data_IF_033358714469
#
_entry.id   IF_033358714469
#
_cell.length_a   1.000
_cell.length_b   1.000
_cell.length_c   1.000
_cell.angle_alpha   90.00
_cell.angle_beta   90.00
_cell.angle_gamma   90.00
#
_symmetry.space_group_name_H-M   'P 1'
#
loop_
_entity.id
_entity.type
_entity.pdbx_description
1 polymer ?
#
# COMPACT_ATOMS: atom_id res chain seq x y z
N UNK A 1 -8.11 7.47 39.57
CA UNK A 1 -7.62 6.31 38.77
C UNK A 1 -7.68 6.72 37.72
N UNK A 2 -6.90 6.15 36.96
CA UNK A 2 -6.94 6.17 34.97
C UNK A 2 -7.73 5.15 35.01
N UNK A 3 -8.46 5.08 33.50
CA UNK A 3 -9.13 4.25 33.47
C UNK A 3 -8.15 3.12 32.66
N UNK A 4 -8.19 2.20 32.44
CA UNK A 4 -7.18 1.40 31.56
C UNK A 4 -6.91 1.38 30.08
N UNK A 5 -6.76 1.99 29.21
CA UNK A 5 -6.43 2.00 28.35
C UNK A 5 -6.84 0.40 27.10
N UNK A 6 -8.25 0.46 26.98
CA UNK A 6 -8.53 -0.94 26.24
C UNK A 6 -7.98 -1.25 24.84
N UNK A 7 -7.14 -2.02 24.19
CA UNK A 7 -6.91 -2.28 23.58
C UNK A 7 -7.92 -3.52 22.99
N UNK A 8 -8.02 -3.71 21.31
CA UNK A 8 -8.59 -4.43 20.98
C UNK A 8 -8.02 -5.14 19.44
N UNK A 9 -7.68 -6.24 19.47
CA UNK A 9 -7.54 -7.69 18.24
C UNK A 9 -8.47 -7.77 17.46
N UNK A 10 -8.25 -7.47 16.11
CA UNK A 10 -8.46 -7.68 15.11
C UNK A 10 -8.18 -8.39 14.22
N UNK A 11 -9.07 -9.49 13.35
CA UNK A 11 -8.20 -10.20 12.42
C UNK A 11 -8.33 -9.25 11.06
N UNK A 12 -7.33 -9.02 10.45
CA UNK A 12 -7.32 -8.18 8.57
C UNK A 12 -7.12 -9.44 8.03
N UNK A 13 -7.86 -9.29 6.99
CA UNK A 13 -7.83 -10.18 6.00
C UNK A 13 -7.92 -9.81 4.74
N UNK A 14 -7.11 -10.09 4.05
CA UNK A 14 -6.18 -9.53 2.72
C UNK A 14 -7.88 -10.27 1.54
N UNK A 15 -8.58 -9.05 0.63
CA UNK A 15 -9.29 -9.57 -0.56
C UNK A 15 -9.03 -9.80 -1.81
N UNK A 16 -8.17 -8.63 -1.19
CA UNK A 16 -7.62 -8.36 -3.10
C UNK A 16 -6.00 -8.37 -2.98
N UNK A 17 -4.89 -8.97 -3.57
CA UNK A 17 -2.91 -8.08 -3.72
C UNK A 17 -3.32 -6.58 -3.41
N UNK A 18 -2.98 -6.83 -2.33
CA UNK A 18 -2.67 -5.45 -1.59
C UNK A 18 -1.06 -5.02 -1.97
N UNK A 19 -0.18 -3.71 -2.19
CA UNK A 19 0.93 -3.89 -2.42
C UNK A 19 1.13 -2.25 -1.58
N UNK A 20 2.36 -2.76 -0.24
CA UNK A 20 2.85 -1.34 0.42
C UNK A 20 4.36 -1.10 0.19
N UNK A 21 5.04 -0.44 -1.00
CA UNK A 21 6.45 -0.52 -1.15
C UNK A 21 7.11 0.41 -0.25
N UNK A 22 8.54 -0.14 -0.42
CA UNK A 22 9.50 0.87 0.44
C UNK A 22 9.78 2.22 -0.82
N UNK A 23 9.69 2.14 -1.50
CA UNK A 23 10.35 3.26 -2.43
C UNK A 23 10.75 2.82 -3.37
N UNK A 24 12.12 1.61 -3.00
CA UNK A 24 12.68 1.09 -3.55
C UNK A 24 12.58 0.34 -4.68
N UNK A 25 13.36 -0.35 -6.03
CA UNK A 25 13.13 -0.75 -7.03
C UNK A 25 14.55 -2.35 -7.62
N UNK A 26 13.62 -3.29 -7.10
CA UNK A 26 14.63 -4.58 -7.28
C UNK A 26 14.87 -4.69 -9.06
N UNK A 27 16.12 -5.20 -9.16
CA UNK A 27 16.81 -5.62 -10.74
C UNK A 27 17.20 -7.00 -10.59
N UNK A 28 16.52 -7.78 -11.59
CA UNK A 28 17.17 -9.17 -12.02
C UNK A 28 18.39 -8.51 -12.58
N UNK A 29 19.32 -7.70 -13.31
CA UNK A 29 20.64 -7.82 -13.55
C UNK A 29 21.38 -7.61 -12.56
N UNK A 30 20.97 -6.64 -11.51
CA UNK A 30 21.57 -7.01 -10.21
C UNK A 30 21.76 -7.57 -9.26
N UNK A 31 21.19 -8.83 -9.17
CA UNK A 31 20.76 -10.34 -8.50
C UNK A 31 20.06 -9.71 -7.18
N UNK A 32 19.15 -8.85 -7.41
CA UNK A 32 18.02 -8.45 -6.31
C UNK A 32 17.64 -9.81 -6.47
N UNK A 33 16.94 -10.33 -7.52
CA UNK A 33 15.77 -12.07 -7.75
C UNK A 33 16.58 -12.67 -8.92
N UNK A 34 15.91 -13.95 -9.04
CA UNK A 34 16.29 -15.00 -10.16
C UNK A 34 14.90 -15.80 -10.62
N UNK A 35 14.64 -15.72 -11.95
CA UNK A 35 13.63 -16.65 -12.31
C UNK A 35 14.17 -18.21 -12.65
N UNK A 36 13.21 -18.83 -12.27
CA UNK A 36 13.39 -20.32 -12.51
C UNK A 36 12.34 -21.19 -12.26
N UNK A 37 11.90 -20.82 -13.80
CA UNK A 37 10.79 -22.01 -14.35
C UNK A 37 9.64 -20.88 -14.49
N UNK A 38 8.58 -21.11 -13.08
CA UNK A 38 7.42 -20.32 -13.15
C UNK A 38 7.34 -19.81 -11.70
N UNK A 39 8.48 -19.47 -11.21
CA UNK A 39 8.74 -18.82 -10.37
C UNK A 39 10.37 -17.91 -9.72
N UNK A 40 9.66 -16.88 -8.92
CA UNK A 40 10.70 -15.55 -8.44
C UNK A 40 11.23 -15.99 -7.48
N UNK A 41 12.44 -16.10 -7.39
CA UNK A 41 13.38 -16.37 -6.27
C UNK A 41 14.35 -15.00 -5.79
N UNK A 42 13.60 -14.80 -4.50
CA UNK A 42 14.15 -13.32 -3.99
C UNK A 42 15.65 -13.79 -3.21
N UNK A 43 16.67 -13.16 -3.34
CA UNK A 43 18.33 -13.69 -3.00
C UNK A 43 18.54 -12.75 -1.74
N UNK A 44 18.64 -13.02 -0.85
CA UNK A 44 19.50 -13.02 0.71
C UNK A 44 21.10 -12.58 -0.13
N UNK A 45 21.50 -11.63 -0.97
CA UNK A 45 22.33 -11.13 -1.16
C UNK A 45 23.79 -11.44 0.13
N UNK A 46 23.69 -10.85 1.12
CA UNK A 46 24.23 -10.86 2.38
C UNK A 46 24.57 -12.14 2.36
N UNK A 47 23.39 -13.22 3.04
CA UNK A 47 23.52 -14.52 3.34
C UNK A 47 24.80 -15.22 1.68
N UNK A 48 24.04 -14.86 0.73
CA UNK A 48 24.92 -15.54 -0.32
C UNK A 48 26.70 -14.97 0.05
N UNK A 49 26.96 -14.00 0.03
CA UNK A 49 28.33 -13.20 -0.13
C UNK A 49 29.00 -14.10 1.69
N UNK A 50 28.04 -14.12 2.52
CA UNK A 50 28.46 -14.62 3.56
C UNK A 50 28.91 -16.05 3.56
N UNK A 51 28.14 -17.07 2.46
CA UNK A 51 28.26 -18.58 2.11
C UNK A 51 29.46 -18.46 1.47
N UNK A 52 29.50 -17.72 0.40
CA UNK A 52 30.61 -17.30 -0.78
C UNK A 52 32.22 -17.33 -0.01
N UNK A 53 32.28 -16.25 0.89
CA UNK A 53 33.51 -15.91 1.54
C UNK A 53 33.96 -16.78 2.36
N UNK A 54 33.29 -18.31 3.02
CA UNK A 54 33.49 -18.55 4.22
C UNK A 54 33.69 -20.05 3.68
N UNK A 55 33.24 -20.02 2.09
CA UNK A 55 33.09 -21.32 1.60
C UNK A 55 35.01 -21.89 1.25
N UNK A 56 35.32 -23.16 1.82
CA UNK A 56 36.68 -23.64 1.88
C UNK A 56 37.16 -23.98 0.35
N UNK A 57 35.85 -23.74 -0.60
CA UNK A 57 36.37 -24.12 -2.01
C UNK A 57 37.19 -23.39 -2.98
N UNK A 58 38.38 -23.50 -3.03
CA UNK A 58 39.26 -22.67 -3.67
C UNK A 58 38.91 -22.00 -5.10
N UNK A 59 37.64 -23.36 -5.46
CA UNK A 59 37.47 -22.53 -6.95
C UNK A 59 35.91 -21.56 -7.06
N UNK A 60 35.40 -21.47 -5.63
CA UNK A 60 34.18 -20.11 -5.09
C UNK A 60 35.11 -19.06 -5.36
N UNK A 61 36.11 -19.17 -4.83
CA UNK A 61 36.92 -17.84 -4.71
C UNK A 61 37.47 -17.19 -5.84
N UNK A 62 37.78 -18.21 -7.14
CA UNK A 62 38.16 -17.76 -8.41
C UNK A 62 36.70 -17.70 -9.15
N UNK A 63 35.54 -18.33 -8.81
CA UNK A 63 34.06 -17.81 -9.61
C UNK A 63 33.78 -16.46 -8.79
N UNK A 64 33.92 -15.81 -7.57
CA UNK A 64 33.55 -14.16 -7.49
C UNK A 64 34.41 -13.63 -7.78
N UNK A 65 35.71 -13.91 -8.24
CA UNK A 65 37.07 -12.83 -9.16
C UNK A 65 36.55 -12.74 -10.81
N UNK A 66 35.63 -14.17 -11.28
CA UNK A 66 35.70 -14.34 -12.57
C UNK A 66 34.27 -14.21 -13.16
N UNK A 67 33.32 -13.96 -11.99
CA UNK A 67 31.73 -13.79 -12.12
C UNK A 67 30.97 -12.40 -12.24
N UNK A 68 30.41 -12.15 -13.31
CA UNK A 68 29.81 -10.80 -12.86
C UNK A 68 27.99 -11.34 -12.53
N UNK A 69 27.79 -11.97 -12.69
CA UNK A 69 26.25 -12.60 -12.10
C UNK A 69 25.84 -13.63 -11.05
N UNK A 70 24.65 -12.79 -10.55
CA UNK A 70 24.84 -13.39 -9.18
C UNK A 70 24.19 -15.10 -9.79
N UNK A 71 23.32 -15.19 -10.56
CA UNK A 71 23.21 -16.82 -10.92
C UNK A 71 24.24 -17.72 -11.22
N UNK A 72 25.39 -17.38 -11.63
CA UNK A 72 26.56 -18.07 -11.79
C UNK A 72 27.48 -18.37 -10.10
N UNK A 73 27.32 -17.38 -9.16
CA UNK A 73 27.33 -17.80 -7.82
C UNK A 73 26.32 -18.59 -7.11
N UNK A 74 25.18 -18.59 -7.39
CA UNK A 74 24.28 -19.52 -6.92
C UNK A 74 24.34 -20.89 -7.39
N UNK A 75 24.64 -20.70 -8.68
CA UNK A 75 24.90 -22.25 -9.25
C UNK A 75 26.26 -22.98 -8.42
N UNK A 76 26.95 -22.22 -8.43
CA UNK A 76 28.25 -22.16 -7.35
C UNK A 76 28.40 -22.21 -5.67
N UNK A 77 27.23 -21.90 -5.49
CA UNK A 77 26.68 -22.29 -4.03
C UNK A 77 26.16 -23.43 -3.70
N UNK A 78 25.90 -24.11 -4.76
CA UNK A 78 25.22 -25.63 -5.37
C UNK A 78 24.20 -26.09 -4.44
N UNK A 79 23.67 -25.44 -3.19
CA UNK A 79 22.43 -25.54 -3.33
C UNK A 79 21.58 -25.28 -1.63
N UNK A 80 21.45 -24.36 -1.10
CA UNK A 80 20.72 -23.86 0.16
C UNK A 80 20.53 -22.21 -0.57
N UNK A 81 19.16 -21.92 -0.51
CA UNK A 81 18.94 -20.21 -0.33
C UNK A 81 19.18 -19.91 0.88
N UNK A 82 20.03 -18.53 0.76
CA UNK A 82 20.58 -18.16 1.75
C UNK A 82 19.57 -17.79 2.56
N UNK A 83 19.68 -17.63 4.19
CA UNK A 83 19.39 -16.79 4.78
C UNK A 83 17.82 -16.55 4.62
N UNK A 84 17.98 -15.16 4.38
CA UNK A 84 15.97 -14.95 4.02
C UNK A 84 15.39 -14.67 2.72
N UNK A 85 16.35 -15.64 1.80
CA UNK A 85 16.04 -15.76 1.12
C UNK A 85 14.50 -16.60 0.78
N UNK A 86 13.49 -16.10 -0.25
CA UNK A 86 11.90 -16.63 -0.53
C UNK A 86 12.04 -16.85 -2.14
N UNK A 87 10.76 -17.58 -2.48
CA UNK A 87 10.07 -17.68 -3.20
C UNK A 87 8.80 -17.09 -3.76
N UNK A 88 8.46 -16.32 -4.86
CA UNK A 88 7.10 -16.08 -5.17
C UNK A 88 7.11 -16.12 -6.36
N UNK A 89 4.75 -16.75 -6.25
CA UNK A 89 4.53 -16.92 -7.80
C UNK A 89 3.62 -15.78 -8.10
N UNK A 90 3.34 -15.86 -9.51
CA UNK A 90 2.83 -14.80 -10.19
C UNK A 90 1.10 -14.99 -9.54
N UNK A 91 0.98 -14.05 -9.31
CA UNK A 91 -1.21 -13.77 -9.22
C UNK A 91 -1.82 -13.84 -10.62
N UNK A 92 -2.49 -14.25 -10.00
CA UNK A 92 -3.67 -15.39 -11.43
C UNK A 92 -2.90 -15.43 -12.58
N UNK A 93 -3.07 -15.57 -13.67
CA UNK A 93 -2.59 -15.59 -14.72
C UNK A 93 -1.29 -14.25 -15.49
N UNK A 94 -0.47 -13.98 -14.46
CA UNK A 94 0.47 -12.87 -14.66
C UNK A 94 1.61 -13.38 -15.21
N UNK A 95 2.41 -12.70 -15.81
CA UNK A 95 3.63 -13.53 -16.35
C UNK A 95 4.77 -12.75 -14.88
N UNK A 96 5.89 -13.35 -14.97
CA UNK A 96 7.02 -12.95 -13.90
C UNK A 96 7.99 -11.66 -14.52
N UNK A 97 8.32 -10.99 -13.82
CA UNK A 97 9.14 -9.55 -14.43
C UNK A 97 10.49 -10.04 -14.73
N UNK A 98 10.67 -9.66 -16.21
CA UNK A 98 12.25 -10.17 -16.36
C UNK A 98 13.52 -9.15 -16.08
N UNK A 99 13.11 -7.96 -15.63
CA UNK A 99 13.90 -7.02 -15.54
C UNK A 99 13.50 -6.25 -14.15
N UNK A 100 12.19 -5.57 -13.45
CA UNK A 100 12.56 -4.53 -12.57
C UNK A 100 10.90 -5.41 -11.40
N UNK A 101 11.14 -5.36 -10.24
CA UNK A 101 10.06 -5.64 -9.00
C UNK A 101 10.42 -4.47 -8.23
N UNK A 102 9.29 -4.27 -7.68
CA UNK A 102 8.65 -3.56 -6.55
C UNK A 102 8.53 -4.11 -5.60
N UNK A 103 9.48 -4.08 -4.27
CA UNK A 103 9.34 -4.83 -2.90
C UNK A 103 8.44 -4.58 -2.24
N UNK A 104 8.02 -5.40 -1.35
CA UNK A 104 6.79 -5.48 -0.28
C UNK A 104 7.36 -4.07 0.81
N UNK A 105 6.86 -3.63 1.68
CA UNK A 105 7.58 -3.38 2.65
C UNK A 105 7.99 -4.69 3.96
N UNK A 106 8.96 -4.64 4.33
CA UNK A 106 9.23 -5.67 5.72
C UNK A 106 9.75 -5.25 6.63
N UNK A 107 9.85 -6.02 7.91
CA UNK A 107 10.20 -5.76 9.22
C UNK A 107 11.87 -5.88 8.84
N UNK A 108 12.97 -5.44 9.76
CA UNK A 108 14.29 -5.75 10.02
C UNK A 108 14.55 -7.34 9.47
N UNK A 109 13.75 -7.95 10.40
CA UNK A 109 13.36 -9.47 10.20
C UNK A 109 13.05 -10.19 8.50
N UNK A 110 12.74 -9.61 7.70
CA UNK A 110 12.28 -9.43 6.61
C UNK A 110 10.72 -10.37 6.52
N UNK A 111 10.18 -9.60 7.78
CA UNK A 111 8.43 -10.22 7.65
C UNK A 111 7.91 -8.95 7.14
N UNK A 112 7.13 -9.07 5.97
CA UNK A 112 6.23 -8.39 5.17
C UNK A 112 5.01 -8.08 6.54
N UNK A 113 4.56 -6.51 6.45
CA UNK A 113 3.59 -6.20 7.60
C UNK A 113 2.87 -4.84 6.74
N UNK A 114 1.63 -4.58 6.87
CA UNK A 114 0.89 -3.48 6.53
C UNK A 114 1.21 -2.59 7.71
N UNK A 115 2.24 -1.97 7.62
CA UNK A 115 2.03 -0.37 8.64
C UNK A 115 0.98 -0.15 9.37
N UNK A 116 0.69 0.27 10.56
CA UNK A 116 -0.70 0.98 11.45
C UNK A 116 -0.93 2.23 10.61
N UNK A 117 0.45 3.05 10.43
CA UNK A 117 0.34 4.07 10.06
C UNK A 117 -0.44 4.31 8.09
N UNK A 118 0.29 3.66 7.92
CA UNK A 118 -1.05 2.98 6.34
C UNK A 118 -2.66 2.85 6.56
N UNK A 119 -2.99 2.38 7.63
CA UNK A 119 -4.30 1.65 7.98
C UNK A 119 -5.03 2.95 8.45
N UNK A 120 -4.38 3.66 9.27
CA UNK A 120 -5.01 4.90 9.89
C UNK A 120 -4.89 6.23 8.89
N UNK A 121 -3.91 5.94 7.81
CA UNK A 121 -4.02 7.17 6.37
C UNK A 121 -5.33 6.62 5.83
N UNK A 122 -5.53 5.20 5.62
CA UNK A 122 -6.50 5.17 4.64
C UNK A 122 -8.25 5.30 5.87
N UNK A 123 -8.06 5.15 7.11
CA UNK A 123 -9.10 5.49 8.21
C UNK A 123 -9.48 7.09 8.10
N UNK A 124 -7.82 8.23 8.04
CA UNK A 124 -7.88 8.88 7.97
C UNK A 124 -8.91 10.01 6.46
N UNK A 125 -8.96 9.30 5.47
CA UNK A 125 -9.02 9.61 4.27
C UNK A 125 -11.02 9.65 4.32
N UNK A 126 -11.36 8.64 5.25
CA UNK A 126 -12.43 8.24 5.05
C UNK A 126 -13.19 9.83 6.15
N UNK A 127 -12.53 9.56 7.55
CA UNK A 127 -13.24 10.73 8.42
C UNK A 127 -13.24 12.13 7.70
N UNK A 128 -11.91 12.54 6.77
CA UNK A 128 -11.91 13.61 6.25
C UNK A 128 -12.87 14.20 5.44
N UNK A 129 -13.24 12.75 4.08
CA UNK A 129 -14.35 12.67 3.63
C UNK A 129 -15.94 13.34 4.41
N UNK A 130 -15.94 12.49 5.54
CA UNK A 130 -16.92 13.02 6.05
C UNK A 130 -17.05 13.89 6.94
N UNK A 131 -15.98 14.67 7.24
CA UNK A 131 -15.66 15.99 8.08
C UNK A 131 -16.75 17.38 6.73
N UNK A 132 -16.24 16.90 5.61
CA UNK A 132 -16.04 18.20 4.32
C UNK A 132 -17.71 17.72 3.97
N UNK A 133 -18.37 16.60 4.21
CA UNK A 133 -19.54 16.02 3.67
C UNK A 133 -21.05 16.69 4.76
N UNK A 134 -20.67 17.18 6.12
CA UNK A 134 -21.02 17.22 6.92
C UNK A 134 -21.24 18.90 6.97
N UNK A 135 -20.20 19.66 6.49
CA UNK A 135 -20.43 21.13 6.53
C UNK A 135 -21.46 21.22 5.21
N UNK A 136 -22.39 21.94 5.63
CA UNK A 136 -23.19 23.19 4.11
C UNK A 136 -22.12 23.36 2.81
N UNK A 137 -20.71 22.86 2.68
CA UNK A 137 -19.67 23.62 1.71
C UNK A 137 -19.76 22.90 0.38
N UNK A 138 -20.72 21.96 0.06
CA UNK A 138 -20.89 21.92 -1.16
C UNK A 138 -20.72 22.88 -2.61
N UNK A 139 -21.10 24.04 -2.50
CA UNK A 139 -20.77 24.92 -2.95
C UNK A 139 -19.76 25.32 -2.19
N UNK A 140 -19.31 25.88 -1.27
CA UNK A 140 -17.74 26.14 -0.84
C UNK A 140 -16.74 25.56 -0.99
N UNK A 141 -17.17 24.03 -1.52
CA UNK A 141 -15.96 23.36 -1.57
C UNK A 141 -15.23 23.57 -3.07
N UNK A 142 -15.32 24.26 -4.14
CA UNK A 142 -15.12 24.33 -5.36
C UNK A 142 -14.21 25.69 -4.52
N UNK A 143 -14.63 26.62 -4.17
CA UNK A 143 -14.44 28.04 -3.81
C UNK A 143 -13.34 27.55 -2.52
N UNK A 144 -13.44 26.65 -1.40
CA UNK A 144 -12.12 26.67 -0.52
C UNK A 144 -11.35 25.89 -1.26
N UNK A 145 -11.12 24.67 -1.81
CA UNK A 145 -10.74 24.17 -2.99
C UNK A 145 -9.92 24.95 -4.19
N UNK A 146 -10.41 26.07 -4.74
CA UNK A 146 -9.75 26.88 -5.88
C UNK A 146 -9.29 28.10 -5.33
N UNK A 147 -9.20 28.95 -4.06
CA UNK A 147 -8.57 29.76 -2.78
C UNK A 147 -7.58 29.10 -2.30
N UNK A 148 -7.39 27.81 -2.24
CA UNK A 148 -5.98 26.67 -1.25
C UNK A 148 -5.16 26.55 -2.23
N UNK A 149 -5.71 25.92 -3.75
CA UNK A 149 -5.22 25.86 -5.25
C UNK A 149 -3.88 26.76 -5.08
N UNK A 150 -4.55 27.87 -4.71
CA UNK A 150 -3.44 29.11 -5.32
C UNK A 150 -2.50 29.63 -4.31
N UNK A 151 -2.30 28.79 -3.15
CA UNK A 151 -1.15 28.45 -2.23
C UNK A 151 -0.22 27.56 -1.68
N UNK A 152 0.76 28.42 -0.96
CA UNK A 152 1.71 27.09 -0.97
C UNK A 152 1.18 26.09 -0.26
N UNK A 153 1.46 24.82 -0.53
CA UNK A 153 1.18 23.46 -0.09
C UNK A 153 -0.44 23.23 0.38
N UNK A 154 -1.43 23.35 -0.88
CA UNK A 154 -2.55 23.32 -0.48
C UNK A 154 -3.32 22.55 0.51
N UNK A 155 -2.72 20.87 0.31
CA UNK A 155 -2.95 19.71 1.05
C UNK A 155 -2.89 19.88 2.30
N UNK A 156 -1.68 20.20 3.02
CA UNK A 156 -1.00 20.78 4.32
C UNK A 156 -2.19 20.89 4.82
N UNK A 157 -2.69 22.50 4.49
CA UNK A 157 -3.32 23.15 5.13
C UNK A 157 -4.88 22.92 5.07
N UNK A 158 -5.07 21.97 4.10
CA UNK A 158 -6.48 21.37 4.13
C UNK A 158 -6.45 20.37 5.41
N UNK A 159 -5.53 20.09 5.35
CA UNK A 159 -5.43 17.97 6.50
C UNK A 159 -5.45 19.31 7.96
N UNK A 160 -4.52 20.13 7.90
CA UNK A 160 -4.34 20.81 9.08
C UNK A 160 -5.94 21.48 9.71
N UNK A 161 -6.54 22.17 9.40
CA UNK A 161 -8.49 22.61 9.41
C UNK A 161 -8.78 21.90 9.45
N UNK A 162 -8.86 20.22 8.91
CA UNK A 162 -9.64 19.05 8.77
C UNK A 162 -9.42 18.31 10.29
N UNK A 163 -7.88 18.57 11.04
CA UNK A 163 -7.60 17.54 12.10
C UNK A 163 -7.46 18.47 12.99
N UNK A 164 -6.73 19.48 13.09
CA UNK A 164 -6.03 20.36 14.35
C UNK A 164 -5.78 21.93 13.97
N UNK A 165 -6.71 22.07 13.42
CA UNK A 165 -7.39 24.04 13.44
C UNK A 165 -7.37 24.73 14.88
N UNK A 166 -6.87 23.99 15.59
CA UNK A 166 -6.84 24.23 17.00
C UNK A 166 -5.17 24.99 17.44
N UNK A 167 -4.57 24.31 15.99
CA UNK A 167 -3.21 23.98 17.05
C UNK A 167 -2.61 25.39 16.94
N UNK A 168 -2.10 26.34 17.92
CA UNK A 168 -1.51 27.55 18.12
C UNK A 168 -0.15 27.73 17.16
N UNK A 169 0.22 27.03 17.13
CA UNK A 169 1.89 27.07 15.64
C UNK A 169 1.79 26.08 14.82
N UNK A 170 2.13 25.76 14.01
CA UNK A 170 2.50 24.96 12.74
C UNK A 170 3.09 23.42 13.58
N UNK A 171 4.14 23.89 14.38
CA UNK A 171 4.95 23.13 14.77
C UNK A 171 4.35 22.04 15.80
N UNK A 172 3.19 22.49 16.13
CA UNK A 172 2.28 22.06 17.51
C UNK A 172 1.41 21.19 16.53
N UNK A 173 0.77 21.01 15.16
CA UNK A 173 -0.05 20.62 14.81
C UNK A 173 -0.42 19.04 14.97
N UNK A 174 0.57 17.89 15.51
CA UNK A 174 0.74 16.96 15.26
C UNK A 174 -0.05 16.59 16.86
N UNK A 175 0.05 17.42 17.96
CA UNK A 175 -0.29 17.10 19.45
C UNK A 175 -2.10 17.42 19.12
N UNK A 176 -2.45 18.31 18.80
CA UNK A 176 -3.62 18.74 18.24
C UNK A 176 -4.51 18.23 17.54
N UNK A 177 -3.58 17.05 16.65
CA UNK A 177 -4.33 15.81 15.55
C UNK A 177 -5.29 14.86 16.46
N UNK A 178 -6.65 14.76 16.07
CA UNK A 178 -7.37 14.22 16.71
C UNK A 178 -6.98 12.45 16.31
N UNK A 179 -7.17 12.49 15.62
CA UNK A 179 -6.12 11.24 15.19
C UNK A 179 -4.82 10.56 16.27
N UNK A 180 -4.17 11.14 16.88
CA UNK A 180 -3.32 11.16 18.00
C UNK A 180 -3.69 10.13 18.92
N UNK A 181 -5.35 10.11 19.07
CA UNK A 181 -5.99 9.37 20.28
C UNK A 181 -6.25 7.80 19.26
N UNK A 182 -6.07 7.76 18.10
CA UNK A 182 -6.23 6.24 17.60
C UNK A 182 -5.22 5.72 17.20
N UNK A 183 -5.02 4.59 18.25
CA UNK A 183 -3.32 3.84 17.67
C UNK A 183 -3.83 2.21 17.13
N UNK A 184 -2.92 2.29 16.03
CA UNK A 184 -2.92 1.19 15.07
C UNK A 184 -1.97 0.60 15.47
N UNK A 185 -1.34 -0.58 15.79
CA UNK A 185 -0.11 -1.63 15.84
C UNK A 185 -0.05 -1.99 13.92
N UNK A 186 1.25 -2.27 13.81
CA UNK A 186 1.34 -2.93 12.36
C UNK A 186 1.28 -3.95 12.64
N UNK A 187 0.43 -4.99 11.40
CA UNK A 187 0.29 -6.34 11.10
C UNK A 187 1.26 -6.79 10.41
N UNK A 188 1.54 -8.10 10.96
CA UNK A 188 2.75 -8.72 10.20
C UNK A 188 2.43 -9.88 9.68
N UNK A 189 2.74 -10.66 8.62
CA UNK A 189 2.80 -11.53 7.40
C UNK A 189 3.75 -12.53 7.26
N UNK A 190 3.78 -13.64 6.46
CA UNK A 190 4.85 -14.49 6.20
C UNK A 190 4.90 -14.06 4.49
N UNK A 191 6.63 -14.37 4.04
CA UNK A 191 6.35 -14.13 3.33
C UNK A 191 5.95 -14.99 2.40
N UNK A 192 5.28 -16.44 2.56
CA UNK A 192 4.54 -17.30 1.82
C UNK A 192 3.35 -16.19 1.64
N UNK A 193 2.90 -15.32 2.04
CA UNK A 193 1.42 -14.33 1.89
C UNK A 193 1.84 -13.70 1.07
N UNK A 194 3.32 -13.39 0.22
CA UNK A 194 3.99 -12.69 -0.76
C UNK A 194 3.64 -13.51 -1.98
N UNK A 195 3.03 -12.60 -3.14
CA UNK A 195 3.30 -12.90 -4.56
C UNK A 195 3.50 -11.68 -5.63
N UNK A 196 3.80 -11.77 -6.72
CA UNK A 196 4.01 -11.03 -7.70
C UNK A 196 2.67 -10.83 -8.53
N UNK A 197 2.76 -9.56 -8.50
CA UNK A 197 0.92 -9.07 -9.00
C UNK A 197 1.75 -8.39 -10.11
N UNK A 198 1.18 -8.12 -11.39
CA UNK A 198 1.16 -7.14 -12.36
C UNK A 198 0.28 -6.15 -12.46
N UNK A 199 0.54 -4.90 -12.37
CA UNK A 199 -0.71 -3.77 -12.02
C UNK A 199 -0.19 -3.33 -13.68
N UNK A 200 -1.77 -3.25 -14.11
CA UNK A 200 -1.98 -2.70 -15.27
C UNK A 200 -3.48 -1.15 -15.60
N UNK A 201 -2.50 -0.20 -16.40
CA UNK A 201 -3.41 0.83 -16.04
C UNK A 201 -4.38 1.07 -16.90
N UNK A 202 -5.69 0.63 -16.50
CA UNK A 202 -6.51 1.04 -17.65
C UNK A 202 -6.92 2.52 -17.88
N UNK A 203 -6.82 3.54 -18.55
CA UNK A 203 -7.58 4.93 -18.47
C UNK A 203 -8.69 5.41 -20.16
N UNK A 204 -9.55 6.45 -19.85
CA UNK A 204 -9.86 6.89 -20.63
C UNK A 204 -9.33 8.32 -21.24
N UNK A 205 -9.40 8.09 -22.31
CA UNK A 205 -8.30 9.41 -23.17
C UNK A 205 -9.66 9.94 -23.98
N UNK A 206 -9.90 11.45 -23.64
CA UNK A 206 -10.33 12.23 -24.59
C UNK A 206 -9.96 12.81 -26.39
N UNK A 207 -10.94 12.39 -27.25
CA UNK A 207 -10.69 12.73 -28.42
C UNK A 207 -11.42 13.63 -28.77
N UNK A 208 -11.68 14.68 -29.08
CA UNK A 208 -12.38 15.24 -29.67
C UNK A 208 -13.84 15.20 -28.69
N UNK A 209 -15.22 15.08 -28.67
CA UNK A 209 -15.99 14.60 -28.23
C UNK A 209 -16.36 13.23 -27.47
N UNK A 210 -15.35 12.03 -28.23
CA UNK A 210 -15.47 10.72 -28.00
C UNK A 210 -14.57 10.41 -26.97
N UNK A 211 -15.21 9.17 -26.00
CA UNK A 211 -13.86 8.62 -24.77
C UNK A 211 -13.55 7.53 -25.67
N UNK A 212 -11.72 7.44 -25.37
CA UNK A 212 -11.39 5.92 -25.95
C UNK A 212 -11.00 5.54 -24.87
N UNK A 213 -11.28 4.46 -25.13
CA UNK A 213 -10.71 3.05 -23.66
C UNK A 213 -9.45 2.78 -24.15
N UNK A 214 -8.26 2.91 -23.30
CA UNK A 214 -7.04 2.57 -23.53
C UNK A 214 -6.44 1.54 -22.54
N UNK A 215 -5.17 1.07 -22.39
CA UNK A 215 -4.31 0.83 -21.59
C UNK A 215 -3.35 1.53 -21.95
N UNK A 216 -2.73 2.03 -20.43
CA UNK A 216 -1.70 2.96 -20.50
C UNK A 216 0.05 2.35 -20.27
N UNK A 217 0.46 2.04 -21.24
CA UNK A 217 1.91 0.80 -21.59
C UNK A 217 2.83 1.89 -20.36
N UNK A 218 3.12 1.29 -19.32
CA UNK A 218 4.50 1.83 -18.67
C UNK A 218 5.82 2.06 -19.02
N UNK A 219 6.00 0.85 -19.80
CA UNK A 219 7.13 1.09 -20.74
C UNK A 219 7.42 1.84 -21.73
N UNK A 220 6.82 2.20 -22.89
CA UNK A 220 6.98 3.34 -23.70
C UNK A 220 6.15 4.13 -23.49
N UNK A 221 5.42 4.17 -22.09
CA UNK A 221 4.30 5.70 -22.16
C UNK A 221 3.27 6.21 -23.16
N UNK A 222 3.15 4.84 -24.33
CA UNK A 222 1.66 4.90 -24.86
C UNK A 222 0.20 4.35 -24.73
N UNK A 223 -0.71 4.66 -24.72
CA UNK A 223 -1.82 3.75 -24.77
C UNK A 223 -2.19 2.73 -25.97
N UNK A 224 -2.72 1.37 -25.61
CA UNK A 224 -2.25 0.37 -26.13
C UNK A 224 -3.98 -0.26 -26.00
N UNK A 225 -4.81 -0.51 -27.07
CA UNK A 225 -5.96 -0.74 -27.05
C UNK A 225 -6.52 -2.44 -26.40
N UNK A 226 -4.99 -3.05 -26.45
CA UNK A 226 -5.53 -4.57 -25.72
C UNK A 226 -4.62 -4.69 -24.45
N UNK A 227 -5.03 -5.25 -23.48
CA UNK A 227 -4.12 -5.05 -21.95
C UNK A 227 -3.46 -6.10 -22.13
N UNK A 228 -3.34 -6.64 -22.73
CA UNK A 228 -2.37 -8.01 -22.92
C UNK A 228 -1.20 -7.35 -23.57
N UNK A 229 -1.57 -6.87 -24.64
CA UNK A 229 0.07 -6.10 -25.01
C UNK A 229 0.50 -4.96 -24.32
N UNK A 230 0.05 -4.47 -23.31
CA UNK A 230 0.32 -3.00 -22.45
C UNK A 230 1.33 -3.85 -21.51
N UNK A 231 2.19 -3.45 -21.36
CA UNK A 231 3.62 -3.41 -20.37
C UNK A 231 2.93 -2.84 -18.70
N UNK A 232 2.38 -3.34 -17.58
CA UNK A 232 2.14 -3.58 -16.38
C UNK A 232 3.58 -2.66 -15.84
N UNK A 233 3.31 -2.83 -14.41
CA UNK A 233 4.52 -2.82 -13.34
C UNK A 233 4.19 -4.07 -12.45
N UNK A 234 5.63 -4.32 -12.24
CA UNK A 234 5.16 -5.86 -11.30
C UNK A 234 5.68 -5.28 -9.99
N UNK A 235 4.98 -5.50 -9.05
CA UNK A 235 5.27 -5.33 -7.36
C UNK A 235 5.03 -6.85 -6.52
N UNK A 236 5.66 -7.01 -5.41
CA UNK A 236 5.21 -7.87 -4.59
C UNK A 236 3.73 -7.51 -3.95
N UNK A 237 3.27 -8.62 -3.77
CA UNK A 237 1.31 -8.00 -3.40
C UNK A 237 1.09 -9.38 -2.22
N UNK A 238 0.73 -8.68 -1.09
CA UNK A 238 0.24 -9.84 0.00
C UNK A 238 -1.28 -10.24 -1.11
N UNK A 239 -1.40 -11.63 -1.02
CA UNK A 239 -1.87 -12.59 -1.75
C UNK A 239 -3.84 -12.40 -1.04
N UNK A 240 -4.76 -12.53 -2.05
CA UNK A 240 -5.76 -12.60 -1.09
C UNK A 240 -5.94 -14.18 -0.24
N UNK A 241 -6.93 -13.90 0.81
CA UNK A 241 -7.08 -15.29 1.69
C UNK A 241 -6.43 -15.01 2.78
N UNK A 242 -4.98 -14.26 2.38
CA UNK A 242 -4.18 -13.87 3.65
C UNK A 242 -4.23 -13.66 5.06
N UNK A 243 -4.52 -13.77 6.53
CA UNK A 243 -4.72 -13.56 7.24
C UNK A 243 -3.87 -12.77 8.46
N UNK A 244 -3.84 -11.85 8.96
CA UNK A 244 -2.91 -11.67 10.26
C UNK A 244 -4.26 -10.79 11.11
N UNK A 245 -3.35 -10.92 13.00
CA UNK A 245 -4.16 -9.57 13.97
C UNK A 245 -3.45 -8.57 13.74
N UNK A 246 -3.78 -7.64 14.51
CA UNK A 246 -4.12 -5.81 14.38
C UNK A 246 -4.49 -5.64 15.76
N UNK A 247 -3.56 -4.95 16.36
CA UNK A 247 -4.09 -3.88 17.79
C UNK A 247 -5.00 -2.75 17.41
N UNK A 248 -5.94 -2.31 17.99
CA UNK A 248 -6.76 -1.23 17.31
C UNK A 248 -6.88 -0.79 19.16
N UNK A 249 -6.53 0.75 19.46
CA UNK A 249 -6.68 1.01 20.57
C UNK A 249 -7.12 2.50 20.56
N UNK A 250 -8.35 3.23 21.69
CA UNK A 250 -8.50 4.63 21.34
C UNK A 250 -7.43 4.82 22.70
N UNK A 251 -7.29 5.73 22.72
CA UNK A 251 -6.27 6.27 24.24
C UNK A 251 -7.13 7.32 25.08
N UNK A 252 -7.84 6.33 25.65
CA UNK A 252 -8.78 7.37 26.91
C UNK A 252 -8.21 8.33 27.74
N UNK A 253 -6.83 8.18 27.85
CA UNK A 253 -6.30 9.71 28.58
C UNK A 253 -5.92 11.08 27.70
N UNK A 254 -5.62 10.52 26.34
CA UNK A 254 -5.48 11.75 25.35
C UNK A 254 -7.12 12.08 24.79
N UNK A 255 -8.09 11.21 25.23
CA UNK A 255 -9.29 11.47 24.49
C UNK A 255 -10.08 12.26 26.40
N UNK A 256 -9.59 12.09 27.57
CA UNK A 256 -9.72 12.66 28.55
C UNK A 256 -9.53 14.08 28.31
N UNK A 257 -8.28 14.52 28.26
CA UNK A 257 -7.56 15.83 27.96
C UNK A 257 -7.44 16.24 26.54
N UNK A 258 -7.93 15.43 25.26
CA UNK A 258 -8.22 16.62 24.44
C UNK A 258 -9.75 17.67 24.60
N UNK A 259 -9.64 18.46 24.20
CA UNK A 259 -10.09 19.49 24.60
C UNK A 259 -11.54 19.75 24.15
N UNK A 260 -12.18 19.86 25.39
CA UNK A 260 -14.09 19.91 24.59
C UNK A 260 -14.51 21.20 24.02
N UNK A 261 -13.61 22.12 24.05
CA UNK A 261 -13.30 23.23 23.67
C UNK A 261 -12.49 23.57 22.29
N UNK A 262 -13.16 23.60 21.04
CA UNK A 262 -12.82 24.41 19.81
C UNK A 262 -12.18 23.31 18.88
N UNK A 263 -12.35 22.53 18.06
CA UNK A 263 -12.09 21.78 16.80
C UNK A 263 -13.53 22.47 16.25
N UNK A 264 -13.20 23.20 15.17
CA UNK A 264 -14.63 23.71 14.56
C UNK A 264 -15.86 22.87 14.17
N UNK A 265 -15.08 22.02 13.93
CA UNK A 265 -16.36 20.95 13.02
C UNK A 265 -16.58 19.49 13.20
N UNK A 266 -15.85 19.17 14.84
CA UNK A 266 -15.77 18.00 15.50
C UNK A 266 -16.75 18.22 16.71
N UNK A 267 -18.04 19.02 16.89
CA UNK A 267 -18.64 19.22 18.23
C UNK A 267 -19.56 18.01 18.35
N UNK A 268 -19.35 17.28 17.34
CA UNK A 268 -20.28 15.49 17.75
C UNK A 268 -18.79 14.71 17.80
N UNK A 269 -17.83 14.63 18.49
CA UNK A 269 -16.87 13.64 18.44
C UNK A 269 -17.26 12.64 19.46
N UNK A 270 -18.15 12.87 20.11
CA UNK A 270 -17.80 11.37 21.55
C UNK A 270 -18.97 10.96 20.34
N UNK A 271 -20.18 11.08 19.66
CA UNK A 271 -20.31 10.12 18.54
C UNK A 271 -19.62 9.07 17.77
N UNK A 272 -18.16 9.82 17.89
CA UNK A 272 -17.21 8.90 16.80
C UNK A 272 -16.44 8.01 17.45
N UNK A 273 -15.75 7.90 19.01
CA UNK A 273 -15.61 7.20 19.93
C UNK A 273 -16.44 6.67 20.33
N UNK A 274 -16.20 5.05 19.16
CA UNK A 274 -16.37 3.94 19.58
C UNK A 274 -16.32 2.95 18.14
N UNK A 275 -15.60 2.09 18.42
CA UNK A 275 -15.33 0.92 16.93
C UNK A 275 -17.09 0.59 16.43
N UNK A 276 -17.76 0.43 16.89
CA UNK A 276 -19.33 0.19 16.21
C UNK A 276 -19.44 1.54 15.04
N UNK A 277 -19.17 2.28 15.74
CA UNK A 277 -20.01 3.84 14.56
C UNK A 277 -18.51 4.00 13.37
N UNK A 278 -17.17 3.67 13.73
CA UNK A 278 -16.19 3.79 13.10
C UNK A 278 -16.07 2.74 11.86
N UNK A 279 -16.39 1.71 12.20
CA UNK A 279 -17.00 0.58 11.28
C UNK A 279 -17.90 1.03 10.31
N UNK A 280 -19.27 1.38 10.78
CA UNK A 280 -19.92 1.72 9.67
C UNK A 280 -20.00 3.17 9.05
N UNK A 281 -18.96 3.70 9.65
CA UNK A 281 -18.44 5.20 8.56
C UNK A 281 -17.56 4.23 7.70
N UNK A 282 -16.53 3.81 7.89
CA UNK A 282 -15.65 3.00 7.20
C UNK A 282 -16.42 2.15 5.74
N UNK A 283 -17.25 1.60 6.36
CA UNK A 283 -17.92 0.11 5.55
C UNK A 283 -18.73 1.21 4.53
N UNK A 284 -19.61 2.30 4.77
CA UNK A 284 -20.42 3.20 4.33
C UNK A 284 -19.12 3.90 2.80
N UNK A 285 -18.58 4.58 3.46
CA UNK A 285 -17.37 4.96 2.54
C UNK A 285 -16.50 4.20 1.51
N UNK A 286 -16.64 2.96 1.66
CA UNK A 286 -16.04 2.20 1.30
C UNK A 286 -17.01 1.36 0.05
N UNK A 287 -17.51 1.40 0.66
CA UNK A 287 -18.99 0.64 -0.27
C UNK A 287 -19.38 1.67 -1.54
N UNK A 288 -19.15 2.89 -1.30
CA UNK A 288 -19.59 4.29 -1.93
C UNK A 288 -18.73 4.48 -3.28
N UNK A 289 -17.16 4.08 -2.80
CA UNK A 289 -16.00 3.83 -3.72
C UNK A 289 -16.26 2.96 -4.84
N UNK A 290 -16.25 1.34 -3.94
CA UNK A 290 -16.91 0.32 -5.34
C UNK A 290 -17.74 0.58 -5.79
N UNK A 291 -19.04 1.20 -5.74
CA UNK A 291 -20.41 1.15 -6.44
C UNK A 291 -19.69 1.91 -7.52
N UNK A 292 -18.98 2.89 -7.27
CA UNK A 292 -18.46 4.18 -8.51
C UNK A 292 -17.20 3.64 -9.17
N UNK A 293 -16.85 2.62 -8.72
CA UNK A 293 -15.67 1.20 -9.50
C UNK A 293 -16.27 0.41 -10.45
N UNK A 294 -17.40 -0.23 -10.14
CA UNK A 294 -18.03 -1.27 -10.06
C UNK A 294 -19.10 -0.45 -11.64
N UNK A 295 -19.26 1.01 -11.09
CA UNK A 295 -20.46 1.39 -12.16
C UNK A 295 -19.52 1.95 -13.41
N UNK A 296 -18.21 2.21 -13.52
CA UNK A 296 -16.95 2.52 -14.13
C UNK A 296 -16.88 1.67 -14.90
N UNK A 297 -16.33 0.35 -14.49
CA UNK A 297 -16.02 -0.19 -15.34
C UNK A 297 -17.05 -1.41 -16.00
N UNK A 298 -18.31 -1.54 -15.26
CA UNK A 298 -19.41 -2.28 -16.29
C UNK A 298 -19.58 -1.24 -17.50
N UNK A 299 -19.76 0.08 -17.43
CA UNK A 299 -19.68 1.17 -18.65
C UNK A 299 -19.02 1.32 -19.44
N UNK A 300 -17.23 0.62 -19.24
CA UNK A 300 -16.32 1.16 -20.04
C UNK A 300 -15.68 -0.11 -19.99
N UNK A 301 -16.02 -1.53 -19.63
CA UNK A 301 -15.43 -2.67 -19.51
C UNK A 301 -16.00 -3.81 -19.45
N UNK A 302 -17.44 -3.83 -19.68
CA UNK A 302 -18.31 -4.89 -19.59
C UNK A 302 -17.77 -6.06 -20.63
N UNK A 303 -17.32 -6.41 -21.61
CA UNK A 303 -16.20 -7.91 -22.25
C UNK A 303 -15.34 -8.34 -22.21
N UNK A 304 -14.43 -7.27 -20.87
CA UNK A 304 -13.16 -8.07 -20.24
C UNK A 304 -13.06 -8.89 -19.01
N UNK A 305 -14.29 -7.87 -18.80
CA UNK A 305 -14.63 -8.34 -17.07
C UNK A 305 -14.39 -9.69 -16.79
N UNK A 306 -15.55 -11.00 -17.36
CA UNK A 306 -15.06 -12.58 -17.22
C UNK A 306 -13.58 -13.00 -17.39
N UNK A 307 -12.94 -12.27 -18.12
CA UNK A 307 -11.26 -13.00 -18.76
C UNK A 307 -10.65 -12.41 -17.60
N UNK A 308 -10.77 -11.84 -16.84
CA UNK A 308 -9.48 -11.11 -15.46
C UNK A 308 -10.50 -11.57 -14.16
N UNK A 309 -11.68 -12.30 -13.53
CA UNK A 309 -11.89 -12.68 -12.54
C UNK A 309 -11.81 -14.08 -12.64
N UNK A 310 -11.45 -14.65 -13.59
CA UNK A 310 -10.56 -16.19 -13.88
C UNK A 310 -9.09 -15.87 -12.95
N UNK A 311 -8.89 -15.86 -11.97
CA UNK A 311 -7.72 -16.29 -11.04
C UNK A 311 -7.12 -17.31 -10.91
#
# INVERSE_FOLDING_TARGET
MDKPTVSYQHIVEILTPVHIGTGQLWHQEAGDFLLKGNELHVIDQNGLFAILVNSTHQDLKELVDKSTQIEDLMKAADTKMPGHSYVLKSFGHSNLPERELRPFIKTALFQPYIPGSSLKGSIRTVLFNLSLNKSHVLSERNSVFKKLNKQKNPSEKINTQAFSDTAPKPSQTPNYDFLRVLHLSDSHFSTQDLVVADIRWFNLTQRGTDLKKSWRDMGSRRNIEKWQDAKGIFTEALKPGSKTYMAIQWDDFLLSEFPQKNVLHWKDLPDFIGFNKLKILVNAHALRLLEKDIAFYKQYRADDIPKLCEI
#
